data_IF_606178924931
#
_entry.id   IF_606178924931
#
_cell.length_a   1.000
_cell.length_b   1.000
_cell.length_c   1.000
_cell.angle_alpha   90.00
_cell.angle_beta   90.00
_cell.angle_gamma   90.00
#
_symmetry.space_group_name_H-M   'P 1'
#
loop_
_entity.id
_entity.type
_entity.pdbx_description
1 polymer ?
#
# COMPACT_ATOMS: atom_id res chain seq x y z
N UNK A 1 32.97 -15.18 24.84
CA UNK A 1 32.44 -15.16 23.67
C UNK A 1 30.87 -14.42 23.49
N UNK A 2 30.97 -13.47 22.75
CA UNK A 2 29.32 -12.72 22.71
C UNK A 2 30.02 -12.28 21.65
N UNK A 3 28.87 -12.96 20.45
CA UNK A 3 28.54 -11.88 19.48
C UNK A 3 27.50 -10.94 19.66
N UNK A 4 28.34 -9.75 19.19
CA UNK A 4 27.50 -8.62 19.03
C UNK A 4 26.50 -8.34 17.81
N UNK A 5 25.81 -8.63 17.57
CA UNK A 5 24.88 -8.42 16.20
C UNK A 5 24.54 -7.10 16.08
N UNK A 6 25.21 -6.88 14.70
CA UNK A 6 24.87 -5.22 13.65
C UNK A 6 24.13 -5.57 13.68
N UNK A 7 22.43 -4.75 13.62
CA UNK A 7 21.74 -4.58 13.26
C UNK A 7 22.69 -3.01 12.48
N UNK A 8 22.17 -3.39 10.73
CA UNK A 8 22.42 -2.45 10.38
C UNK A 8 21.35 -1.71 9.67
N UNK A 9 20.75 -0.61 9.90
CA UNK A 9 19.50 0.40 9.72
C UNK A 9 20.15 0.89 8.37
N UNK A 10 19.47 0.38 6.88
CA UNK A 10 19.42 0.88 5.78
C UNK A 10 18.04 2.22 5.85
N UNK A 11 18.84 3.29 6.50
CA UNK A 11 17.92 4.33 6.51
C UNK A 11 18.08 5.29 4.92
N UNK A 12 17.68 4.49 3.97
CA UNK A 12 17.32 5.32 2.48
C UNK A 12 16.25 6.02 2.67
N UNK A 13 16.07 7.29 2.88
CA UNK A 13 15.00 8.14 2.95
C UNK A 13 13.91 7.28 2.07
N UNK A 14 12.59 6.83 1.97
CA UNK A 14 11.87 6.00 0.89
C UNK A 14 11.15 7.61 0.53
N UNK A 15 11.33 8.24 -1.53
CA UNK A 15 10.86 9.01 -1.73
C UNK A 15 9.36 9.10 -2.32
N UNK A 16 8.32 8.91 -1.29
CA UNK A 16 7.03 8.94 -1.63
C UNK A 16 6.42 9.39 -3.03
N UNK A 17 5.75 9.00 -3.51
CA UNK A 17 6.00 9.67 -5.09
C UNK A 17 3.77 9.26 -4.97
N UNK A 18 3.29 10.56 -5.65
CA UNK A 18 2.15 10.58 -5.90
C UNK A 18 1.79 9.53 -7.24
N UNK A 19 1.05 8.58 -6.54
CA UNK A 19 0.72 7.78 -8.13
C UNK A 19 0.24 8.35 -9.46
N UNK A 20 1.61 8.08 -10.43
CA UNK A 20 1.18 7.85 -11.64
C UNK A 20 0.90 7.33 -12.13
N UNK A 21 0.42 7.32 -13.41
CA UNK A 21 0.05 6.65 -14.88
C UNK A 21 1.04 6.51 -15.60
N UNK A 22 1.99 6.90 -15.95
CA UNK A 22 3.21 6.73 -16.57
C UNK A 22 4.23 6.09 -16.38
N UNK A 23 4.26 5.87 -14.58
CA UNK A 23 5.53 5.29 -13.85
C UNK A 23 4.97 4.06 -12.64
N UNK A 24 3.20 4.38 -12.89
CA UNK A 24 3.25 4.13 -10.90
C UNK A 24 1.61 2.99 -11.43
N UNK A 25 1.20 2.73 -10.47
CA UNK A 25 -0.52 1.88 -10.60
C UNK A 25 -1.67 2.62 -11.05
N UNK A 26 -2.46 2.24 -12.44
CA UNK A 26 -3.37 2.90 -13.01
C UNK A 26 -4.44 2.45 -12.65
N UNK A 27 -5.27 3.46 -11.84
CA UNK A 27 -6.87 3.02 -11.68
C UNK A 27 -7.37 3.71 -12.31
N UNK A 28 -8.63 2.86 -12.48
CA UNK A 28 -9.64 3.41 -13.58
C UNK A 28 -10.61 4.50 -12.68
N UNK A 29 -11.24 5.19 -13.61
CA UNK A 29 -12.24 6.30 -13.37
C UNK A 29 -13.68 5.70 -12.51
N UNK A 30 -13.76 4.72 -13.22
CA UNK A 30 -14.81 3.63 -12.15
C UNK A 30 -14.27 3.15 -10.90
N UNK A 31 -13.18 3.07 -10.71
CA UNK A 31 -12.45 2.38 -9.47
C UNK A 31 -12.92 3.61 -8.11
N UNK A 32 -12.30 5.37 -9.27
CA UNK A 32 -12.17 6.05 -8.20
C UNK A 32 -13.65 6.53 -7.86
N UNK A 33 -14.36 6.24 -8.76
CA UNK A 33 -16.06 6.59 -8.17
C UNK A 33 -16.25 5.01 -7.61
N UNK A 34 -16.05 4.36 -7.52
CA UNK A 34 -16.69 3.51 -6.30
C UNK A 34 -15.75 3.71 -4.99
N UNK A 35 -14.39 4.06 -4.82
CA UNK A 35 -13.72 4.45 -3.36
C UNK A 35 -14.34 5.71 -3.30
N UNK A 36 -14.82 6.68 -3.86
CA UNK A 36 -15.62 7.70 -3.07
C UNK A 36 -16.92 7.58 -2.62
N UNK A 37 -17.48 6.49 -3.12
CA UNK A 37 -18.59 6.36 -3.00
C UNK A 37 -18.93 5.16 -1.25
N UNK A 38 -17.46 5.03 -1.39
CA UNK A 38 -17.49 4.12 0.19
C UNK A 38 -16.95 5.12 1.23
N UNK A 39 -16.28 5.91 0.80
CA UNK A 39 -16.11 6.99 1.77
C UNK A 39 -17.15 7.85 2.29
N UNK A 40 -18.07 8.67 1.24
CA UNK A 40 -19.10 9.10 1.21
C UNK A 40 -20.33 8.32 2.23
N UNK A 41 -20.60 7.14 1.78
CA UNK A 41 -21.29 5.93 3.00
C UNK A 41 -21.06 5.86 4.28
N UNK A 42 -19.84 5.81 4.03
CA UNK A 42 -19.15 5.35 5.69
C UNK A 42 -19.18 6.93 6.61
N UNK A 43 -18.91 7.93 5.90
CA UNK A 43 -18.37 9.14 5.98
C UNK A 43 -17.53 9.35 6.59
N UNK A 44 -15.99 8.87 6.11
CA UNK A 44 -15.06 8.26 6.75
C UNK A 44 -14.32 8.79 5.24
N UNK A 45 -13.07 10.18 5.18
CA UNK A 45 -12.44 10.70 4.53
C UNK A 45 -11.18 10.51 4.54
N UNK A 46 -10.47 9.71 5.59
CA UNK A 46 -9.55 9.47 5.77
C UNK A 46 -9.24 8.03 5.42
N UNK A 47 -10.39 7.29 5.00
CA UNK A 47 -10.42 5.98 4.33
C UNK A 47 -9.56 6.02 2.57
N UNK A 48 -9.01 4.78 2.35
CA UNK A 48 -7.55 4.71 1.94
C UNK A 48 -7.81 2.93 1.88
N UNK A 49 -7.20 3.09 0.29
CA UNK A 49 -7.27 1.52 -0.20
C UNK A 49 -5.53 1.37 -0.35
N UNK A 50 -5.59 0.48 0.21
CA UNK A 50 -4.39 -0.96 0.40
C UNK A 50 -3.87 -1.84 -0.51
N UNK A 51 -3.33 -1.50 -0.86
CA UNK A 51 -2.78 -2.73 -2.23
C UNK A 51 -1.99 -4.01 -1.57
N UNK A 52 -1.83 -5.04 -1.27
CA UNK A 52 -0.82 -5.80 -1.04
C UNK A 52 -0.71 -6.78 -1.46
N UNK A 53 0.56 -7.40 -1.61
CA UNK A 53 0.49 -8.80 -2.58
C UNK A 53 1.11 -9.63 -1.78
N UNK A 54 -0.05 -10.92 -1.68
CA UNK A 54 0.08 -12.28 -1.28
C UNK A 54 0.93 -13.22 -2.06
N UNK A 55 1.68 -13.93 -1.30
CA UNK A 55 2.30 -15.69 -2.08
C UNK A 55 1.53 -16.23 -2.16
N UNK A 56 1.00 -16.08 -3.20
CA UNK A 56 -0.07 -17.30 -3.51
C UNK A 56 0.58 -18.62 -3.53
N UNK A 57 0.30 -20.08 -3.17
CA UNK A 57 0.81 -21.46 -3.45
C UNK A 57 1.72 -21.75 -4.72
N UNK A 58 1.93 -22.52 -5.13
CA UNK A 58 3.46 -22.89 -5.79
C UNK A 58 3.29 -22.11 -7.01
N UNK A 59 3.04 -21.29 -8.22
CA UNK A 59 2.89 -20.58 -8.97
C UNK A 59 2.32 -19.16 -9.36
N UNK A 60 2.07 -18.33 -8.09
CA UNK A 60 1.25 -17.27 -7.94
C UNK A 60 1.71 -16.33 -7.27
N UNK A 61 1.11 -14.93 -7.46
CA UNK A 61 0.79 -14.19 -6.49
C UNK A 61 -0.45 -13.13 -6.73
N UNK A 62 -0.97 -12.94 -5.66
CA UNK A 62 -2.31 -12.56 -5.71
C UNK A 62 -2.37 -11.03 -4.87
N UNK A 63 -3.24 -9.64 -5.43
CA UNK A 63 -2.98 -8.92 -4.60
C UNK A 63 -4.66 -8.98 -4.10
N UNK A 64 -4.12 -8.35 -2.79
CA UNK A 64 -5.46 -8.45 -1.66
C UNK A 64 -4.88 -6.56 -2.07
N UNK A 65 -6.92 -6.46 -1.72
CA UNK A 65 -7.64 -4.85 -1.69
C UNK A 65 -8.05 -4.59 -0.51
N UNK A 66 -7.76 -3.54 0.37
CA UNK A 66 -8.49 -3.56 1.79
C UNK A 66 -8.24 -1.76 2.06
N UNK A 67 -9.45 -1.57 2.98
CA UNK A 67 -9.72 -0.32 2.89
C UNK A 67 -9.02 0.30 4.52
N UNK A 68 -8.29 1.15 4.53
CA UNK A 68 -7.54 1.12 5.83
C UNK A 68 -7.59 3.11 5.90
N UNK A 69 -7.57 3.08 7.39
CA UNK A 69 -6.91 4.77 8.09
C UNK A 69 -5.80 5.02 8.23
N UNK A 70 -4.96 4.08 8.07
CA UNK A 70 -3.30 3.81 8.42
C UNK A 70 -2.69 4.11 7.71
N UNK A 71 -1.58 4.51 7.92
CA UNK A 71 -0.13 4.41 6.76
C UNK A 71 0.81 4.06 7.82
N UNK A 72 1.03 2.86 7.57
CA UNK A 72 2.62 1.88 8.12
C UNK A 72 3.80 2.19 7.09
N UNK A 73 4.85 2.03 8.00
CA UNK A 73 5.87 2.16 7.48
C UNK A 73 5.99 1.76 6.38
N UNK A 74 5.93 0.62 5.77
CA UNK A 74 6.52 -0.29 4.52
C UNK A 74 5.06 -0.34 3.39
N UNK A 75 4.18 1.05 4.15
CA UNK A 75 3.11 1.57 2.48
C UNK A 75 3.67 2.52 1.97
N UNK A 76 4.87 2.81 2.37
CA UNK A 76 6.14 4.66 1.50
C UNK A 76 6.88 3.32 0.70
#
# INVERSE_FOLDING_TARGET
MVFSQLHTTISNPVKVHSASVVNGLGITEKAVKQLQHIQEKEQDKEQMLRILVDSGGCHGYQNKLELTKTVEDDDM
#
